data_IF_752530544546
#
_entry.id   IF_752530544546
#
_cell.length_a   1.000
_cell.length_b   1.000
_cell.length_c   1.000
_cell.angle_alpha   90.00
_cell.angle_beta   90.00
_cell.angle_gamma   90.00
#
_symmetry.space_group_name_H-M   'P 1'
#
loop_
_entity.id
_entity.type
_entity.pdbx_description
1 polymer ?
#
# COMPACT_ATOMS: atom_id res chain seq x y z
N UNK A 1 -33.34 3.31 -12.19
CA UNK A 1 -32.22 2.28 -12.24
C UNK A 1 -31.04 3.23 -11.94
N UNK A 2 -30.26 2.51 -10.95
CA UNK A 2 -29.15 3.13 -10.68
C UNK A 2 -28.05 2.69 -11.62
N UNK A 3 -26.69 3.64 -12.19
CA UNK A 3 -25.84 2.88 -12.96
C UNK A 3 -25.30 2.20 -12.34
N UNK A 4 -23.92 1.07 -12.61
CA UNK A 4 -22.85 0.09 -12.89
C UNK A 4 -22.39 0.26 -14.18
N UNK A 5 -21.56 1.12 -13.94
CA UNK A 5 -21.26 1.68 -15.17
C UNK A 5 -19.91 0.42 -15.85
N UNK A 6 -19.23 0.05 -14.83
CA UNK A 6 -18.16 -0.75 -15.53
C UNK A 6 -18.67 -2.02 -15.11
N UNK A 7 -19.77 -2.77 -14.54
CA UNK A 7 -20.50 -3.99 -14.29
C UNK A 7 -19.84 -4.64 -13.19
N UNK A 8 -19.09 -3.98 -12.08
CA UNK A 8 -18.02 -4.75 -11.13
C UNK A 8 -19.71 -5.20 -9.99
N UNK A 9 -20.53 -4.89 -10.08
CA UNK A 9 -21.60 -5.10 -8.74
C UNK A 9 -21.65 -4.08 -7.99
N UNK A 10 -20.74 -3.24 -7.53
CA UNK A 10 -21.54 -1.75 -6.86
C UNK A 10 -22.00 -1.16 -8.32
N UNK A 11 -22.45 0.43 -7.24
CA UNK A 11 -23.38 1.17 -8.60
C UNK A 11 -22.19 2.69 -7.97
N UNK A 12 -22.32 3.37 -9.59
CA UNK A 12 -21.92 4.59 -9.64
C UNK A 12 -22.03 5.02 -8.77
N UNK A 13 -23.33 5.45 -8.01
CA UNK A 13 -23.50 6.30 -6.51
C UNK A 13 -23.06 5.97 -5.54
N UNK A 14 -22.43 4.77 -5.24
CA UNK A 14 -21.82 4.23 -3.92
C UNK A 14 -20.04 4.27 -4.62
N UNK A 15 -20.08 3.77 -5.75
CA UNK A 15 -18.39 3.99 -6.06
C UNK A 15 -18.11 5.14 -5.76
N UNK A 16 -18.66 6.58 -5.89
CA UNK A 16 -18.42 8.01 -5.37
C UNK A 16 -18.90 8.37 -3.86
N UNK A 17 -19.24 7.41 -3.23
CA UNK A 17 -19.07 7.34 -1.83
C UNK A 17 -18.11 6.98 -1.30
N UNK A 18 -17.55 6.17 -1.42
CA UNK A 18 -16.84 5.08 -1.17
C UNK A 18 -15.60 5.40 -1.89
N UNK A 19 -15.00 6.50 -2.41
CA UNK A 19 -14.49 7.23 -3.19
C UNK A 19 -13.64 5.78 -4.63
N UNK A 20 -14.20 4.92 -5.12
CA UNK A 20 -14.02 4.14 -5.90
C UNK A 20 -14.71 4.77 -7.44
N UNK A 21 -13.54 4.45 -8.63
CA UNK A 21 -13.99 5.21 -10.22
C UNK A 21 -15.08 4.48 -10.61
N UNK A 22 -16.42 4.77 -10.50
CA UNK A 22 -17.44 4.20 -11.64
C UNK A 22 -17.18 3.99 -12.97
N UNK A 23 -15.80 3.88 -13.55
CA UNK A 23 -15.74 3.41 -14.96
C UNK A 23 -14.41 2.42 -15.02
N UNK A 24 -14.11 2.26 -13.51
CA UNK A 24 -13.12 1.20 -13.00
C UNK A 24 -13.71 -0.38 -12.37
N UNK A 25 -13.35 -1.67 -13.24
CA UNK A 25 -13.95 -2.68 -12.19
C UNK A 25 -13.13 -2.62 -10.99
N UNK A 26 -11.95 -1.98 -10.98
CA UNK A 26 -11.25 -2.20 -9.86
C UNK A 26 -10.16 -1.32 -9.60
N UNK A 27 -10.45 -0.41 -8.65
CA UNK A 27 -10.39 1.23 -9.02
C UNK A 27 -8.87 1.39 -8.69
N UNK A 28 -8.69 0.65 -7.67
CA UNK A 28 -7.13 0.71 -6.65
C UNK A 28 -6.00 -0.39 -7.51
N UNK A 29 -6.76 -1.24 -8.12
CA UNK A 29 -6.06 -2.06 -9.18
C UNK A 29 -5.22 -3.12 -8.40
N UNK A 30 -5.79 -3.55 -7.06
CA UNK A 30 -5.87 -4.89 -6.26
C UNK A 30 -5.67 -6.23 -6.56
N UNK A 31 -6.93 -6.02 -7.62
CA UNK A 31 -7.17 -7.73 -8.29
C UNK A 31 -8.29 -8.24 -8.16
N UNK A 32 -8.99 -7.41 -6.47
CA UNK A 32 -10.30 -7.56 -6.32
C UNK A 32 -11.34 -6.87 -6.83
N UNK A 33 -12.60 -6.70 -7.36
CA UNK A 33 -13.44 -5.61 -7.72
C UNK A 33 -14.01 -5.17 -6.74
N UNK A 34 -14.07 -3.46 -6.95
CA UNK A 34 -14.38 -2.70 -6.25
C UNK A 34 -15.73 -3.01 -5.81
N UNK A 35 -16.92 -3.77 -6.24
CA UNK A 35 -18.55 -4.47 -5.93
C UNK A 35 -17.75 -5.61 -4.94
N UNK A 36 -16.81 -6.50 -4.80
CA UNK A 36 -16.45 -7.23 -4.33
C UNK A 36 -15.58 -7.04 -3.04
N UNK A 37 -15.21 -5.76 -2.69
CA UNK A 37 -14.53 -5.18 -1.43
C UNK A 37 -15.35 -5.04 -0.73
N UNK A 38 -15.05 -5.43 0.59
CA UNK A 38 -15.88 -4.50 2.02
C UNK A 38 -15.59 -3.39 1.70
N UNK A 39 -16.88 -2.45 2.56
CA UNK A 39 -17.11 -0.99 2.07
C UNK A 39 -16.18 -0.14 3.29
N UNK A 40 -15.28 -0.68 3.89
CA UNK A 40 -14.37 -0.81 5.00
C UNK A 40 -13.01 -0.24 4.54
N UNK A 41 -12.79 -1.07 3.61
CA UNK A 41 -11.10 -1.47 2.83
C UNK A 41 -10.93 -0.34 1.62
N UNK A 42 -12.50 -0.28 0.31
CA UNK A 42 -12.11 0.60 -0.49
C UNK A 42 -12.05 2.35 0.07
N UNK A 43 -10.85 2.15 0.86
CA UNK A 43 -9.74 3.60 0.72
C UNK A 43 -8.88 3.58 -0.39
N UNK A 44 -8.58 4.38 -1.07
CA UNK A 44 -7.43 4.81 -1.82
C UNK A 44 -6.26 4.17 -1.18
N UNK A 45 -5.83 3.09 -0.63
CA UNK A 45 -4.75 2.59 -0.33
C UNK A 45 -3.79 2.28 -0.98
N UNK A 46 -2.79 3.12 -1.57
CA UNK A 46 -1.54 3.28 -2.15
C UNK A 46 -1.10 2.31 -2.60
N UNK A 47 -2.05 0.99 -3.08
CA UNK A 47 -1.45 -0.20 -3.36
C UNK A 47 -2.11 -1.01 -5.13
N UNK A 48 -1.57 0.05 -6.43
CA UNK A 48 -1.81 -0.78 -7.41
C UNK A 48 -0.69 -2.62 -7.36
N UNK A 49 -2.15 -3.22 -7.25
CA UNK A 49 -1.32 -4.81 -7.96
C UNK A 49 -1.95 -5.20 -9.20
N UNK A 50 -1.95 -4.15 -10.28
CA UNK A 50 -3.19 -4.38 -11.44
C UNK A 50 -2.15 -5.23 -12.25
N UNK A 51 -2.79 -5.85 -13.72
CA UNK A 51 -1.74 -6.75 -14.49
C UNK A 51 -1.16 -5.33 -15.43
N UNK A 52 0.51 -5.56 -15.19
CA UNK A 52 1.27 -5.14 -16.11
C UNK A 52 0.66 -3.88 -17.04
N UNK A 53 0.46 -2.66 -16.40
CA UNK A 53 0.26 -1.16 -17.28
C UNK A 53 -0.40 -0.13 -17.23
N UNK A 54 -1.34 0.06 -15.94
CA UNK A 54 -2.01 0.77 -15.56
C UNK A 54 -1.19 2.08 -15.10
N UNK A 55 -0.15 2.45 -14.45
CA UNK A 55 0.32 3.00 -13.57
C UNK A 55 2.19 3.04 -13.10
N UNK A 56 3.04 3.55 -14.25
CA UNK A 56 4.54 3.97 -13.78
C UNK A 56 4.89 2.53 -14.37
N UNK A 57 6.21 2.45 -14.25
CA UNK A 57 7.56 1.58 -14.36
C UNK A 57 7.43 1.39 -12.82
N UNK A 58 7.04 0.18 -12.26
CA UNK A 58 7.79 -0.37 -10.95
C UNK A 58 9.11 -1.09 -11.57
N UNK A 59 10.20 -0.48 -10.78
CA UNK A 59 11.64 -0.79 -11.72
C UNK A 59 11.59 -2.21 -10.40
N UNK A 60 12.02 -2.29 -9.51
CA UNK A 60 12.15 -3.22 -8.04
C UNK A 60 11.26 -4.26 -7.78
N UNK A 61 9.68 -4.34 -8.40
CA UNK A 61 8.70 -5.17 -7.85
C UNK A 61 8.00 -5.24 -6.73
N UNK A 62 8.44 -3.61 -5.77
CA UNK A 62 7.97 -3.89 -4.44
C UNK A 62 6.46 -3.50 -4.37
N UNK A 63 5.59 -3.55 -5.91
CA UNK A 63 4.35 -2.88 -5.45
C UNK A 63 4.05 -0.92 -5.43
N UNK A 64 5.46 -0.06 -5.08
CA UNK A 64 5.06 1.07 -5.62
C UNK A 64 6.24 1.39 -7.08
N UNK A 65 5.56 2.55 -7.63
CA UNK A 65 6.23 2.63 -9.02
C UNK A 65 6.89 3.27 -8.86
N UNK A 66 7.77 3.54 -9.47
CA UNK A 66 9.30 4.42 -9.45
C UNK A 66 8.42 5.92 -9.11
N UNK A 67 7.18 6.42 -10.03
CA UNK A 67 6.89 7.77 -9.87
C UNK A 67 6.23 8.19 -8.14
N UNK A 68 5.47 7.05 -7.46
CA UNK A 68 5.28 7.37 -5.84
C UNK A 68 6.50 6.93 -5.12
N UNK A 69 7.76 5.89 -5.47
CA UNK A 69 9.12 6.02 -4.68
C UNK A 69 9.99 7.36 -4.83
N UNK A 70 9.89 7.86 -6.24
CA UNK A 70 10.48 9.22 -6.52
C UNK A 70 9.81 11.00 -5.28
N UNK A 71 8.58 9.93 -5.03
CA UNK A 71 7.68 10.66 -4.21
C UNK A 71 7.55 11.07 -2.87
N UNK A 72 7.98 9.79 -2.46
CA UNK A 72 8.48 9.40 -0.95
C UNK A 72 9.87 9.51 -0.70
N UNK A 73 10.66 9.96 -1.74
CA UNK A 73 12.14 9.81 -1.52
C UNK A 73 12.72 8.56 -1.51
N UNK A 74 12.09 7.50 -1.62
CA UNK A 74 12.37 6.06 -1.91
C UNK A 74 13.22 5.68 -3.27
N UNK A 75 14.05 4.62 -3.28
CA UNK A 75 14.38 4.31 -4.38
C UNK A 75 14.13 3.63 -5.30
N UNK A 76 14.12 3.54 -6.41
CA UNK A 76 13.21 3.38 -7.04
C UNK A 76 13.77 1.57 -8.15
N UNK A 77 14.81 1.67 -7.63
CA UNK A 77 15.90 -0.06 -7.73
C UNK A 77 15.99 -0.47 -6.81
N UNK A 78 15.42 -0.26 -5.62
CA UNK A 78 15.30 -1.18 -4.07
C UNK A 78 14.18 -1.34 -3.61
N UNK A 79 13.36 -2.86 -3.22
CA UNK A 79 12.36 -2.93 -3.02
C UNK A 79 12.23 -2.54 -1.50
N UNK A 80 13.57 -2.10 -0.76
CA UNK A 80 13.98 -1.93 0.32
C UNK A 80 14.88 -1.03 0.63
N UNK A 81 14.75 -0.01 0.89
CA UNK A 81 15.30 1.78 0.37
C UNK A 81 16.87 1.85 1.52
N UNK A 82 16.04 1.22 2.69
CA UNK A 82 17.18 1.34 4.17
C UNK A 82 17.77 0.38 4.06
N UNK A 83 17.19 -0.96 3.88
CA UNK A 83 17.79 -2.08 4.24
C UNK A 83 17.90 -2.74 5.04
N UNK A 84 16.86 -2.70 6.17
CA UNK A 84 15.96 -2.99 7.19
C UNK A 84 15.47 -4.51 7.38
N UNK A 85 15.28 -4.96 6.04
CA UNK A 85 14.83 -5.98 5.86
C UNK A 85 12.60 -6.25 5.53
N UNK A 86 12.07 -4.84 5.83
CA UNK A 86 10.76 -4.63 5.08
C UNK A 86 11.02 -4.14 3.61
N UNK A 87 10.18 -4.18 2.75
CA UNK A 87 9.96 -3.21 1.69
C UNK A 87 9.50 -1.96 1.52
N UNK A 88 9.68 -0.63 1.58
CA UNK A 88 9.53 0.38 1.02
C UNK A 88 7.60 0.27 0.91
N UNK A 89 6.90 -0.76 0.49
CA UNK A 89 5.64 -0.59 0.58
C UNK A 89 5.14 -1.36 1.65
N UNK A 90 5.89 -2.28 2.12
CA UNK A 90 5.32 -2.90 3.79
C UNK A 90 5.24 -2.11 4.82
N UNK A 91 6.26 -0.92 4.62
CA UNK A 91 6.68 -0.16 5.74
C UNK A 91 5.65 0.96 5.90
N UNK A 92 5.41 1.58 4.57
CA UNK A 92 4.06 2.38 4.08
C UNK A 92 2.74 1.78 4.11
N UNK A 93 2.74 0.63 4.21
CA UNK A 93 1.21 0.01 3.25
C UNK A 93 0.01 -0.16 4.04
N UNK A 94 -0.64 -1.09 4.44
CA UNK A 94 -2.09 -0.62 4.62
C UNK A 94 -1.90 -0.77 6.49
N UNK A 95 -2.48 0.14 7.06
CA UNK A 95 -2.75 0.42 8.55
C UNK A 95 -3.50 -0.95 9.55
N UNK A 96 -3.67 -2.09 8.89
CA UNK A 96 -4.02 -3.44 9.27
C UNK A 96 -2.99 -4.30 9.36
N UNK A 97 -2.02 -4.24 8.60
CA UNK A 97 -0.58 -5.43 8.32
C UNK A 97 0.28 -4.46 9.60
N UNK A 98 0.87 -6.15 9.62
CA UNK A 98 2.81 -5.65 10.60
C UNK A 98 3.41 -4.73 9.88
N UNK A 99 4.11 -4.27 10.43
CA UNK A 99 5.10 -3.61 9.79
C UNK A 99 4.65 -2.14 9.10
N UNK A 100 3.63 -1.83 8.76
CA UNK A 100 3.17 -0.34 8.67
C UNK A 100 3.19 0.98 9.09
N UNK A 101 3.64 1.94 8.53
CA UNK A 101 3.41 3.09 9.38
C UNK A 101 4.91 3.24 9.83
N UNK A 102 5.81 2.41 9.51
CA UNK A 102 7.56 2.89 9.88
C UNK A 102 8.20 4.51 8.54
N UNK A 103 8.61 4.31 8.49
CA UNK A 103 9.51 5.45 7.53
C UNK A 103 11.11 4.75 6.66
N UNK A 104 10.38 4.29 5.66
CA UNK A 104 10.97 3.58 4.41
C UNK A 104 12.50 4.30 4.44
N UNK A 105 12.51 5.27 4.87
CA UNK A 105 14.10 5.83 4.65
C UNK A 105 15.21 5.23 6.28
N UNK A 106 14.40 4.72 7.07
CA UNK A 106 14.80 4.74 8.44
C UNK A 106 14.52 3.28 8.64
N UNK A 107 15.87 2.73 9.16
CA UNK A 107 16.02 1.52 9.31
C UNK A 107 15.60 0.81 11.14
N UNK A 108 15.51 2.46 11.62
CA UNK A 108 14.68 2.10 12.93
C UNK A 108 13.91 3.68 13.01
N UNK A 109 12.78 3.36 13.04
CA UNK A 109 11.83 4.35 13.37
C UNK A 109 11.05 4.86 14.13
N UNK A 110 11.33 4.44 15.50
CA UNK A 110 10.98 4.56 16.47
C UNK A 110 12.34 4.95 17.83
N UNK A 111 13.88 4.86 16.99
CA UNK A 111 14.90 5.45 17.37
C UNK A 111 15.26 4.09 18.49
N UNK A 112 14.98 3.47 19.49
CA UNK A 112 15.12 2.43 20.57
C UNK A 112 16.58 1.60 20.04
N UNK A 113 16.89 1.60 18.79
CA UNK A 113 18.27 0.53 18.66
C UNK A 113 17.68 -0.71 18.17
N UNK A 114 16.89 -1.36 17.57
CA UNK A 114 16.10 -2.39 16.96
C UNK A 114 15.62 -1.87 15.82
N UNK A 115 15.74 -2.61 14.01
CA UNK A 115 15.28 -2.51 13.14
C UNK A 115 13.82 -2.47 13.27
N UNK A 116 13.28 -2.30 12.21
CA UNK A 116 11.91 -2.24 12.27
C UNK A 116 11.18 -3.38 12.17
N UNK A 117 12.03 -4.06 10.84
CA UNK A 117 12.54 -5.42 10.52
C UNK A 117 12.34 -6.85 11.26
N UNK A 118 13.15 -6.40 12.06
CA UNK A 118 13.87 -6.97 13.51
C UNK A 118 12.78 -7.08 14.73
N UNK A 119 12.21 -5.82 14.63
CA UNK A 119 11.30 -5.65 15.63
C UNK A 119 9.77 -6.73 14.85
N UNK A 120 9.90 -6.56 14.05
CA UNK A 120 8.37 -7.17 13.23
C UNK A 120 8.23 -9.05 12.97
N UNK A 121 9.99 -9.28 12.90
CA UNK A 121 10.26 -10.82 12.79
C UNK A 121 10.05 -11.28 14.48
N UNK A 122 10.39 -10.35 15.38
CA UNK A 122 10.18 -10.99 17.08
C UNK A 122 8.60 -9.97 17.43
N UNK A 123 8.13 -9.77 16.71
CA UNK A 123 6.58 -9.53 16.71
C UNK A 123 6.30 -8.60 18.26
N UNK A 124 7.49 -7.52 17.94
CA UNK A 124 7.37 -6.02 18.54
C UNK A 124 6.46 -5.11 17.59
N UNK A 125 6.53 -4.14 18.38
CA UNK A 125 6.05 -2.76 17.30
C UNK A 125 6.66 -2.04 16.98
N UNK A 126 7.49 -1.49 15.92
CA UNK A 126 8.39 -1.08 15.38
C UNK A 126 8.28 0.40 15.32
N UNK A 127 6.80 1.19 16.31
CA UNK A 127 6.74 2.38 15.94
C UNK A 127 6.85 3.14 17.52
N UNK A 128 7.19 1.46 18.57
CA UNK A 128 6.87 1.99 20.09
C UNK A 128 8.49 1.43 20.73
N UNK A 129 8.60 2.68 21.27
CA UNK A 129 10.28 2.41 21.36
C UNK A 129 10.72 1.97 23.00
N UNK A 130 9.50 1.58 23.16
CA UNK A 130 9.09 0.29 24.74
C UNK A 130 9.27 -0.95 24.51
N UNK A 131 9.17 -1.55 22.88
CA UNK A 131 8.79 -2.80 22.42
C UNK A 131 10.13 -3.64 21.92
N UNK A 132 11.04 -3.81 22.83
CA UNK A 132 12.03 -4.50 22.35
C UNK A 132 12.10 -6.16 22.46
#
# INVERSE_FOLDING_TARGET
IAADTDADGLLDGSETETGSDPTLTDTDGDGFADGEEPVAEVVPTLAPTGPEGAFGVDSDGDRLSDGQENALGTNPGSADSDGDGLSDFDEIGLPSEPGTGTDPLLIDSDGDGVSDGEELANGSDPRNPGSS
#
